data_IF_988112396997
#
_entry.id   IF_988112396997
#
_cell.length_a   1.000
_cell.length_b   1.000
_cell.length_c   1.000
_cell.angle_alpha   90.00
_cell.angle_beta   90.00
_cell.angle_gamma   90.00
#
_symmetry.space_group_name_H-M   'P 1'
#
loop_
_entity.id
_entity.type
_entity.pdbx_description
1 polymer ?
#
# COMPACT_ATOMS: atom_id res chain seq x y z
N UNK A 1 -56.15 24.79 29.78
CA UNK A 1 -55.53 25.14 30.64
C UNK A 1 -54.04 24.03 30.41
N UNK A 2 -53.81 23.78 29.48
CA UNK A 2 -53.27 22.09 29.53
C UNK A 2 -52.50 21.83 27.61
N UNK A 3 -51.95 21.52 27.41
CA UNK A 3 -50.82 21.67 26.12
C UNK A 3 -49.33 22.45 26.20
N UNK A 4 -48.86 22.71 26.46
CA UNK A 4 -47.59 23.41 26.68
C UNK A 4 -46.54 21.83 26.81
N UNK A 5 -46.66 21.08 27.87
CA UNK A 5 -45.58 20.36 28.39
C UNK A 5 -45.34 18.94 27.74
N UNK A 6 -44.73 18.78 26.32
CA UNK A 6 -44.80 17.61 25.46
C UNK A 6 -43.52 17.71 24.74
N UNK A 7 -43.17 19.12 24.84
CA UNK A 7 -41.66 19.59 23.50
C UNK A 7 -40.34 19.20 24.03
N UNK A 8 -40.57 19.24 24.97
CA UNK A 8 -39.08 19.56 26.32
C UNK A 8 -37.88 17.82 25.54
N UNK A 9 -38.95 17.03 26.01
CA UNK A 9 -38.53 15.67 25.77
C UNK A 9 -37.63 14.79 24.41
N UNK A 10 -37.65 15.62 23.23
CA UNK A 10 -36.94 14.92 21.95
C UNK A 10 -36.19 15.74 21.47
N UNK A 11 -35.29 16.87 21.80
CA UNK A 11 -33.98 17.09 21.58
C UNK A 11 -32.66 16.71 22.27
N UNK A 12 -32.83 16.06 22.96
CA UNK A 12 -31.42 15.49 23.69
C UNK A 12 -30.79 14.12 23.03
N UNK A 13 -31.77 13.84 22.20
CA UNK A 13 -31.34 12.27 21.60
C UNK A 13 -29.73 12.69 20.40
N UNK A 14 -29.57 13.82 20.29
CA UNK A 14 -28.41 14.47 18.41
C UNK A 14 -27.40 14.81 19.67
N UNK A 15 -26.80 14.62 20.70
CA UNK A 15 -25.57 15.44 21.44
C UNK A 15 -25.35 14.05 21.88
N UNK A 16 -25.53 12.70 21.88
CA UNK A 16 -24.30 11.68 22.34
C UNK A 16 -23.31 11.97 21.45
N UNK A 17 -21.88 12.42 21.14
CA UNK A 17 -21.04 11.50 20.63
C UNK A 17 -20.65 10.11 20.56
N UNK A 18 -20.84 9.64 19.52
CA UNK A 18 -20.62 8.43 19.64
C UNK A 18 -19.27 8.20 19.53
N UNK A 19 -18.45 7.50 20.28
CA UNK A 19 -16.59 7.47 20.36
C UNK A 19 -16.85 6.11 19.56
N UNK A 20 -16.49 7.10 17.77
CA UNK A 20 -16.18 5.87 17.10
C UNK A 20 -14.60 5.42 17.37
N UNK A 21 -14.26 4.40 17.57
CA UNK A 21 -13.02 3.41 17.99
C UNK A 21 -12.24 3.67 16.56
N UNK A 22 -11.50 4.03 16.14
CA UNK A 22 -10.43 4.32 14.87
C UNK A 22 -9.84 2.76 15.15
N UNK A 23 -9.77 2.72 13.54
CA UNK A 23 -8.58 1.82 13.50
C UNK A 23 -7.16 2.13 13.85
N UNK A 24 -6.19 0.73 14.54
CA UNK A 24 -5.13 1.10 14.23
C UNK A 24 -4.13 0.80 14.25
N UNK A 25 -2.89 0.52 13.86
CA UNK A 25 -2.04 -0.48 13.09
C UNK A 25 -1.64 -1.31 14.16
N UNK A 26 -1.18 -2.40 13.33
CA UNK A 26 -0.71 -3.92 14.15
C UNK A 26 -0.21 -3.67 14.98
N UNK A 27 0.66 -3.89 16.40
CA UNK A 27 1.92 -4.42 16.31
C UNK A 27 2.69 -4.75 15.75
N UNK A 28 3.89 -4.56 15.93
CA UNK A 28 4.82 -5.59 15.07
C UNK A 28 5.45 -6.28 15.96
N UNK A 29 5.52 -7.16 15.03
CA UNK A 29 5.65 -9.09 15.32
C UNK A 29 6.88 -9.46 14.66
N UNK A 30 7.33 -10.50 15.60
CA UNK A 30 8.69 -11.60 14.48
C UNK A 30 7.69 -12.58 13.82
N UNK A 31 8.15 -12.80 12.52
CA UNK A 31 7.48 -13.55 11.67
C UNK A 31 8.33 -14.46 10.70
N UNK A 32 7.91 -15.34 9.96
CA UNK A 32 8.91 -15.98 9.00
C UNK A 32 7.30 -16.53 8.13
N UNK A 33 8.37 -16.12 6.70
CA UNK A 33 7.01 -16.59 5.17
C UNK A 33 8.48 -17.80 4.66
N UNK A 34 7.68 -18.68 4.13
CA UNK A 34 8.34 -19.48 3.31
C UNK A 34 8.06 -19.38 1.84
N UNK A 35 9.61 -19.07 1.26
CA UNK A 35 8.79 -19.45 -0.30
C UNK A 35 7.93 -20.06 -0.84
N UNK A 36 7.53 -20.28 -2.42
CA UNK A 36 6.35 -20.82 -2.70
C UNK A 36 7.00 -22.49 -3.35
N UNK A 37 8.41 -22.25 -3.46
CA UNK A 37 8.84 -23.75 -3.56
C UNK A 37 9.80 -24.89 -2.28
N UNK A 38 9.53 -24.14 -0.99
CA UNK A 38 9.76 -24.47 0.11
C UNK A 38 11.27 -24.82 0.55
N UNK A 39 11.58 -23.79 -0.65
CA UNK A 39 13.91 -24.17 -0.02
C UNK A 39 13.96 -22.65 0.48
N UNK A 40 13.85 -21.69 0.80
CA UNK A 40 13.72 -20.72 1.39
C UNK A 40 12.92 -19.87 2.64
N UNK A 41 13.35 -19.12 3.40
CA UNK A 41 12.56 -18.92 4.80
C UNK A 41 13.03 -17.48 4.96
N UNK A 42 12.11 -16.60 4.64
CA UNK A 42 12.82 -14.91 4.71
C UNK A 42 11.76 -14.76 6.39
N UNK A 43 13.13 -14.24 6.98
CA UNK A 43 12.61 -14.51 8.78
C UNK A 43 12.76 -12.63 9.33
N UNK A 44 11.55 -12.24 9.82
CA UNK A 44 11.81 -11.04 10.15
C UNK A 44 11.31 -10.84 11.46
N UNK A 45 12.49 -10.39 12.21
CA UNK A 45 12.57 -9.93 14.03
C UNK A 45 12.01 -8.74 14.12
N UNK A 46 10.81 -8.10 15.01
CA UNK A 46 10.65 -7.07 14.99
C UNK A 46 11.48 -5.98 15.86
N UNK A 47 11.23 -4.89 15.45
CA UNK A 47 11.98 -4.17 16.93
C UNK A 47 12.05 -4.75 18.47
N UNK A 48 12.80 -4.01 19.43
CA UNK A 48 12.67 -4.47 20.85
C UNK A 48 11.82 -3.70 21.43
N UNK A 49 11.59 -2.60 21.05
CA UNK A 49 10.30 -1.61 21.70
C UNK A 49 9.41 -1.95 21.37
N UNK A 50 8.98 -3.01 20.56
CA UNK A 50 7.70 -3.72 20.21
C UNK A 50 7.58 -4.83 21.41
N UNK A 51 8.37 -5.27 21.92
CA UNK A 51 7.79 -5.92 23.30
C UNK A 51 7.22 -5.67 23.75
N UNK A 52 7.22 -4.27 24.57
CA UNK A 52 6.00 -3.29 25.13
C UNK A 52 4.38 -3.61 24.56
N UNK A 53 4.51 -3.84 23.61
CA UNK A 53 3.14 -4.72 22.82
C UNK A 53 2.38 -5.96 22.92
N UNK A 54 3.35 -6.89 23.31
CA UNK A 54 3.88 -8.13 23.15
C UNK A 54 2.50 -8.63 23.91
N UNK A 55 1.72 -8.02 24.80
CA UNK A 55 0.39 -8.33 25.53
C UNK A 55 -0.65 -7.88 24.90
N UNK A 56 -0.71 -7.09 23.74
CA UNK A 56 -1.85 -6.84 22.78
C UNK A 56 -2.21 -8.04 21.86
N UNK A 57 -0.69 -8.61 21.88
CA UNK A 57 -0.88 -10.28 20.71
C UNK A 57 -1.67 -10.85 21.33
N UNK A 58 -2.28 -11.98 20.21
CA UNK A 58 -2.98 -13.52 21.15
C UNK A 58 -1.63 -13.87 21.88
N UNK A 59 -2.14 -15.13 22.10
CA UNK A 59 -1.51 -16.14 22.80
C UNK A 59 -0.60 -17.19 21.45
N UNK A 60 -1.54 -16.92 20.51
CA UNK A 60 -0.47 -17.66 19.65
C UNK A 60 0.40 -17.41 18.96
N UNK A 61 0.12 -15.56 18.50
CA UNK A 61 1.15 -14.75 17.86
C UNK A 61 2.13 -14.26 18.40
N UNK A 62 1.97 -13.99 19.91
CA UNK A 62 3.01 -13.89 21.10
C UNK A 62 4.30 -14.84 21.18
N UNK A 63 3.32 -16.50 21.29
CA UNK A 63 4.33 -17.71 21.35
C UNK A 63 4.89 -17.71 19.81
N UNK A 64 4.72 -17.89 19.00
CA UNK A 64 5.20 -17.58 17.24
C UNK A 64 6.19 -16.73 17.42
N UNK A 65 6.17 -15.62 17.65
CA UNK A 65 6.93 -14.13 17.86
C UNK A 65 8.31 -14.58 18.29
N UNK A 66 7.96 -15.02 19.67
CA UNK A 66 9.21 -15.29 20.48
C UNK A 66 9.82 -16.68 20.14
N UNK A 67 9.14 -17.11 19.51
CA UNK A 67 9.92 -18.58 19.05
C UNK A 67 10.69 -18.13 17.60
N UNK A 68 10.25 -17.44 16.97
CA UNK A 68 11.14 -16.63 15.95
C UNK A 68 12.36 -16.15 16.44
N UNK A 69 12.16 -15.08 17.08
CA UNK A 69 13.31 -14.48 17.80
C UNK A 69 14.47 -15.22 18.59
N UNK A 70 14.08 -16.14 19.28
CA UNK A 70 14.66 -17.16 19.63
C UNK A 70 16.09 -17.89 18.75
N UNK A 71 15.17 -18.43 17.76
CA UNK A 71 15.71 -19.45 16.89
C UNK A 71 17.02 -18.38 15.98
N UNK A 72 16.30 -17.30 15.52
CA UNK A 72 17.39 -16.59 14.31
C UNK A 72 17.76 -15.60 14.99
N UNK A 73 19.10 -15.64 14.99
CA UNK A 73 19.84 -14.49 15.19
C UNK A 73 19.21 -12.94 14.68
N UNK A 74 18.89 -12.61 13.43
CA UNK A 74 18.85 -11.45 12.52
C UNK A 74 17.54 -11.69 11.46
N UNK A 75 17.07 -10.54 11.30
CA UNK A 75 16.12 -10.27 10.01
C UNK A 75 16.84 -10.58 8.54
N UNK A 76 16.31 -11.61 8.06
CA UNK A 76 17.29 -11.55 6.36
C UNK A 76 16.25 -13.09 6.13
N UNK A 77 17.40 -13.46 4.71
CA UNK A 77 16.76 -15.16 4.33
C UNK A 77 17.59 -16.12 4.85
N UNK A 78 17.23 -17.19 5.15
CA UNK A 78 17.52 -18.25 5.33
C UNK A 78 17.04 -19.46 4.21
N UNK A 79 18.29 -21.04 4.41
CA UNK A 79 17.97 -21.75 4.17
C UNK A 79 16.56 -22.69 4.82
N UNK A 80 15.31 -23.28 4.34
CA UNK A 80 14.46 -23.94 4.75
C UNK A 80 14.88 -25.23 5.31
N UNK A 81 16.27 -25.55 5.65
CA UNK A 81 16.44 -26.89 6.32
C UNK A 81 16.85 -26.59 7.68
N UNK A 82 16.60 -25.82 8.89
CA UNK A 82 17.04 -25.70 9.61
C UNK A 82 17.99 -25.20 10.23
N UNK A 83 18.90 -24.67 9.04
CA UNK A 83 19.61 -23.57 9.39
C UNK A 83 19.51 -22.23 10.16
N UNK A 84 20.09 -21.87 11.01
CA UNK A 84 20.18 -20.26 11.89
C UNK A 84 21.00 -19.14 11.47
N UNK A 85 21.69 -20.05 9.72
CA UNK A 85 23.03 -18.81 9.84
C UNK A 85 21.86 -18.17 8.22
N UNK A 86 22.63 -16.71 8.13
CA UNK A 86 21.42 -16.06 7.55
C UNK A 86 21.98 -16.12 6.00
N UNK A 87 21.95 -16.08 4.53
CA UNK A 87 22.22 -16.48 3.18
C UNK A 87 22.63 -15.18 3.08
N UNK A 88 21.59 -13.57 3.45
CA UNK A 88 21.72 -12.53 3.72
C UNK A 88 21.12 -11.86 4.44
N UNK A 89 21.05 -10.70 5.19
CA UNK A 89 20.59 -9.82 6.40
C UNK A 89 19.82 -8.79 5.71
N UNK A 90 18.81 -8.02 6.49
CA UNK A 90 18.21 -7.25 6.71
C UNK A 90 18.29 -6.24 7.93
N UNK A 91 17.98 -4.76 8.21
CA UNK A 91 18.32 -3.61 8.56
C UNK A 91 16.94 -3.27 9.33
N UNK A 92 15.77 -3.12 8.33
CA UNK A 92 14.49 -2.47 9.11
C UNK A 92 13.39 -3.78 8.89
N UNK A 93 12.29 -3.17 9.13
CA UNK A 93 11.16 -4.08 9.24
C UNK A 93 9.77 -3.87 8.66
N UNK A 94 8.99 -4.37 8.24
CA UNK A 94 7.59 -4.68 7.81
C UNK A 94 6.82 -5.45 7.89
N UNK A 95 5.60 -5.17 7.92
CA UNK A 95 4.69 -6.16 8.38
C UNK A 95 4.07 -7.01 7.67
N UNK A 96 4.77 -6.71 6.07
CA UNK A 96 4.27 -7.74 5.12
C UNK A 96 5.32 -7.88 4.03
N UNK A 97 5.82 -8.97 3.03
CA UNK A 97 7.11 -9.08 2.52
C UNK A 97 6.18 -10.31 1.44
N UNK A 98 6.80 -9.96 0.25
CA UNK A 98 6.57 -11.32 -1.09
C UNK A 98 7.73 -11.80 -1.31
N UNK A 99 8.01 -13.08 -1.01
CA UNK A 99 9.10 -13.62 -0.99
C UNK A 99 9.39 -14.92 -2.34
N UNK A 100 10.50 -14.35 -3.04
CA UNK A 100 10.34 -14.94 -4.75
C UNK A 100 11.54 -16.34 -3.90
N UNK A 101 11.20 -17.75 -4.96
CA UNK A 101 11.25 -19.20 -4.40
C UNK A 101 13.55 -19.02 -5.09
N UNK A 102 14.18 -17.94 -5.30
CA UNK A 102 15.86 -17.89 -6.05
C UNK A 102 16.24 -17.57 -4.78
N UNK A 103 15.91 -17.26 -3.54
CA UNK A 103 16.44 -16.52 -2.33
C UNK A 103 17.59 -15.71 -2.83
N UNK A 104 17.73 -14.77 -3.46
CA UNK A 104 17.94 -13.38 -3.73
C UNK A 104 16.91 -12.80 -3.87
N UNK A 105 15.50 -12.75 -4.09
CA UNK A 105 14.42 -11.11 -4.55
C UNK A 105 13.68 -11.23 -3.28
N UNK A 106 13.26 -10.07 -3.05
CA UNK A 106 12.16 -9.87 -1.63
C UNK A 106 11.74 -8.48 -2.42
N UNK A 107 9.73 -8.78 -2.34
CA UNK A 107 9.40 -6.95 -2.25
C UNK A 107 8.85 -7.44 -0.98
N UNK A 108 9.25 -5.40 -0.46
CA UNK A 108 8.90 -5.50 0.80
C UNK A 108 7.29 -4.33 0.60
N UNK A 109 6.42 -4.48 1.43
CA UNK A 109 5.39 -3.50 1.24
C UNK A 109 5.64 -2.60 2.14
N UNK A 110 5.04 -1.67 2.08
CA UNK A 110 4.66 -0.40 2.85
C UNK A 110 3.98 -0.64 3.59
N UNK A 111 3.66 0.61 4.60
CA UNK A 111 2.88 0.45 5.62
C UNK A 111 1.65 1.10 5.22
N UNK A 112 0.78 0.90 6.20
CA UNK A 112 -0.53 2.04 5.48
C UNK A 112 -0.64 3.67 4.98
N UNK A 113 -0.78 3.93 3.74
CA UNK A 113 -1.11 5.05 3.29
C UNK A 113 -1.98 5.50 3.89
N UNK A 114 -0.97 7.08 4.52
CA UNK A 114 -1.60 8.22 4.95
C UNK A 114 -1.34 9.22 3.96
N UNK A 115 -0.56 9.21 2.79
CA UNK A 115 -0.32 10.04 1.71
C UNK A 115 -0.03 9.32 0.61
N UNK A 116 0.14 10.25 -0.32
CA UNK A 116 0.76 9.73 -1.95
C UNK A 116 2.18 9.50 -2.00
N UNK A 117 2.72 10.49 -0.43
CA UNK A 117 4.22 10.38 -0.88
C UNK A 117 4.87 8.71 -0.12
N UNK A 118 4.03 8.79 0.57
CA UNK A 118 3.77 6.93 1.56
C UNK A 118 4.58 6.41 0.54
N UNK A 119 5.57 5.15 0.88
CA UNK A 119 6.09 4.07 0.53
C UNK A 119 4.83 2.62 -0.14
N UNK A 120 4.57 2.80 -1.51
CA UNK A 120 3.82 1.45 -1.53
C UNK A 120 4.39 -0.23 -1.36
N UNK A 121 5.73 -0.10 -2.09
CA UNK A 121 6.60 -0.74 -1.92
C UNK A 121 7.88 -1.31 -2.61
N UNK A 122 9.33 -1.89 -1.96
CA UNK A 122 10.52 -1.58 -2.36
C UNK A 122 10.71 -3.16 -2.83
N UNK A 123 11.40 -3.01 -3.94
CA UNK A 123 12.18 -3.99 -4.73
C UNK A 123 13.79 -4.58 -4.08
N UNK A 124 13.88 -5.48 -3.31
CA UNK A 124 15.39 -5.86 -2.74
C UNK A 124 16.22 -7.38 -3.45
N UNK A 125 17.14 -6.75 -3.64
CA UNK A 125 18.25 -8.61 -4.03
C UNK A 125 19.53 -8.38 -2.75
N UNK A 126 19.46 -9.66 -2.29
CA UNK A 126 20.63 -9.98 -1.02
C UNK A 126 20.44 -9.15 -0.08
N UNK A 127 19.04 -8.58 0.57
CA UNK A 127 19.24 -7.36 1.25
C UNK A 127 19.63 -5.81 0.47
N UNK A 128 19.48 -5.60 -0.34
CA UNK A 128 20.28 -4.69 -0.74
C UNK A 128 18.65 -3.44 -1.86
N UNK A 129 18.38 -2.85 -1.41
CA UNK A 129 17.01 -1.84 -2.09
C UNK A 129 17.79 -1.87 -3.68
N UNK A 130 16.56 -2.32 -4.93
CA UNK A 130 16.54 -2.03 -6.10
C UNK A 130 16.12 -0.92 -6.65
N UNK A 131 14.85 -0.70 -6.10
CA UNK A 131 14.19 0.34 -6.43
C UNK A 131 12.80 0.38 -5.24
N UNK A 132 12.81 1.55 -5.25
CA UNK A 132 11.48 2.27 -4.30
C UNK A 132 10.40 2.42 -5.27
N UNK A 133 9.20 2.42 -4.65
CA UNK A 133 7.47 2.92 -5.41
C UNK A 133 6.89 3.63 -3.54
N UNK A 134 6.53 4.83 -4.28
CA UNK A 134 5.45 5.88 -3.75
C UNK A 134 3.99 5.38 -3.76
N UNK A 135 2.97 5.45 -3.00
CA UNK A 135 1.87 5.74 -3.62
C UNK A 135 1.34 6.71 -4.67
N UNK A 136 1.80 7.85 -4.84
CA UNK A 136 1.57 8.71 -5.51
C UNK A 136 2.23 8.74 -7.40
N UNK A 137 2.96 7.24 -7.28
CA UNK A 137 3.97 6.98 -8.55
C UNK A 137 2.95 5.54 -9.38
N UNK A 138 1.60 5.37 -8.39
CA UNK A 138 0.73 4.69 -8.94
C UNK A 138 -0.62 4.88 -9.37
N UNK A 139 -0.90 5.56 -7.94
CA UNK A 139 -2.03 6.46 -8.31
C UNK A 139 -1.87 7.66 -8.33
N UNK A 140 -3.14 8.59 -8.91
CA UNK A 140 -3.02 10.05 -9.37
C UNK A 140 -3.41 10.73 -8.46
N UNK A 141 -4.64 10.37 -7.58
CA UNK A 141 -5.35 11.18 -6.42
C UNK A 141 -5.76 10.49 -5.83
N UNK A 142 -5.59 10.58 -4.14
CA UNK A 142 -6.39 9.93 -3.20
C UNK A 142 -7.93 9.95 -2.86
N UNK A 143 -8.02 11.06 -3.84
CA UNK A 143 -9.42 11.47 -3.63
C UNK A 143 -10.74 10.40 -3.83
N UNK A 144 -10.82 9.68 -5.22
CA UNK A 144 -11.58 8.67 -5.33
C UNK A 144 -11.42 7.46 -4.40
N UNK A 145 -10.25 7.26 -3.52
CA UNK A 145 -9.82 6.24 -3.27
C UNK A 145 -10.82 5.87 -1.61
N UNK A 146 -10.99 5.15 -1.22
CA UNK A 146 -12.23 4.20 0.25
C UNK A 146 -10.92 4.97 1.18
N UNK A 147 -11.06 5.78 1.98
CA UNK A 147 -10.66 6.62 3.37
C UNK A 147 -11.52 5.61 4.74
N UNK A 148 -10.37 5.34 5.54
CA UNK A 148 -10.60 5.08 7.03
C UNK A 148 -10.23 6.48 7.43
N UNK A 149 -10.25 6.65 9.28
CA UNK A 149 -10.08 7.90 9.87
C UNK A 149 -8.48 7.90 9.95
N UNK A 150 -7.82 7.13 9.92
CA UNK A 150 -6.34 7.03 10.02
C UNK A 150 -6.03 6.80 8.56
N UNK A 151 -6.28 6.16 7.57
CA UNK A 151 -5.46 5.74 6.34
C UNK A 151 -6.33 6.05 4.95
N UNK A 152 -5.91 5.34 4.05
CA UNK A 152 -6.69 5.06 2.62
C UNK A 152 -5.69 3.92 1.97
N UNK A 153 -6.95 3.01 2.08
CA UNK A 153 -6.49 1.51 0.60
C UNK A 153 -6.25 2.17 -0.76
N UNK A 154 -5.34 1.82 -1.51
CA UNK A 154 -4.86 2.16 -2.40
C UNK A 154 -4.93 0.99 -3.90
N UNK A 155 -4.32 -0.07 -3.07
CA UNK A 155 -4.61 -1.67 -3.96
C UNK A 155 -5.33 -2.67 -3.58
N UNK A 156 -5.94 -3.10 -4.79
CA UNK A 156 -7.18 -3.71 -5.22
C UNK A 156 -6.71 -5.35 -5.05
N UNK A 157 -5.26 -5.79 -5.69
CA UNK A 157 -4.66 -6.99 -5.85
C UNK A 157 -2.77 -6.98 -6.02
N UNK A 158 -2.31 -7.59 -5.55
CA UNK A 158 -1.00 -7.58 -5.76
C UNK A 158 -0.58 -9.05 -5.93
N UNK A 159 0.10 -9.39 -7.07
CA UNK A 159 0.54 -10.79 -7.25
C UNK A 159 2.25 -11.46 -7.88
N UNK A 160 2.68 -12.42 -7.69
CA UNK A 160 3.78 -12.53 -7.81
C UNK A 160 3.78 -13.67 -8.80
N UNK A 161 4.50 -13.41 -9.61
CA UNK A 161 4.02 -14.82 -11.14
C UNK A 161 5.87 -15.05 -11.20
N UNK A 162 6.52 -16.25 -10.33
CA UNK A 162 8.11 -16.23 -10.35
C UNK A 162 8.37 -17.03 -11.67
N UNK A 163 7.36 -17.88 -12.37
CA UNK A 163 7.40 -18.34 -13.48
C UNK A 163 8.11 -17.04 -14.50
N UNK A 164 7.44 -16.12 -14.86
CA UNK A 164 7.13 -14.88 -15.61
C UNK A 164 8.61 -13.77 -15.13
N UNK A 165 9.21 -14.00 -13.92
CA UNK A 165 9.76 -13.18 -13.29
C UNK A 165 9.06 -11.76 -12.89
N UNK A 166 7.63 -11.51 -12.70
CA UNK A 166 6.91 -10.47 -12.66
C UNK A 166 5.86 -10.32 -11.33
N UNK A 167 5.52 -8.90 -11.22
CA UNK A 167 4.91 -8.67 -9.63
C UNK A 167 3.43 -7.76 -11.00
N UNK A 168 2.51 -8.41 -10.39
CA UNK A 168 1.30 -7.71 -11.22
C UNK A 168 0.73 -6.93 -9.30
N UNK A 169 0.67 -5.53 -9.99
CA UNK A 169 -0.02 -4.73 -8.97
C UNK A 169 -1.49 -3.97 -9.54
N UNK A 170 -2.53 -4.59 -9.19
CA UNK A 170 -3.20 -3.49 -9.44
C UNK A 170 -4.17 -2.33 -8.24
N UNK A 171 -5.13 -1.22 -8.34
CA UNK A 171 -4.96 -0.30 -7.73
C UNK A 171 -6.63 -0.48 -7.69
N UNK A 172 -6.61 0.21 -6.43
CA UNK A 172 -8.50 0.69 -6.76
C UNK A 172 -9.07 1.60 -7.76
N UNK A 173 -8.50 2.24 -8.22
CA UNK A 173 -8.04 3.59 -9.14
C UNK A 173 -8.12 2.90 -10.59
N UNK A 174 -8.19 1.25 -11.10
CA UNK A 174 -8.04 0.55 -11.99
C UNK A 174 -6.82 0.92 -12.92
N UNK A 175 -5.81 1.21 -12.29
CA UNK A 175 -4.31 1.21 -12.79
C UNK A 175 -3.96 0.02 -12.90
N UNK A 176 -3.84 -0.42 -13.96
CA UNK A 176 -2.55 -1.92 -13.77
C UNK A 176 -1.29 -2.04 -13.95
N UNK A 177 -0.49 -2.62 -13.08
CA UNK A 177 1.35 -2.44 -13.50
C UNK A 177 1.90 -3.58 -13.49
N UNK A 178 2.94 -4.02 -14.15
CA UNK A 178 3.53 -5.31 -14.09
C UNK A 178 4.97 -4.98 -14.32
N UNK A 179 5.64 -5.20 -12.99
CA UNK A 179 7.11 -5.02 -12.84
C UNK A 179 7.90 -6.41 -13.33
N UNK A 180 9.43 -6.24 -13.30
CA UNK A 180 10.40 -6.97 -13.38
C UNK A 180 10.54 -7.13 -12.01
N UNK A 181 10.52 -7.76 -10.88
CA UNK A 181 10.22 -7.91 -9.52
C UNK A 181 12.30 -8.41 -8.85
N UNK A 182 13.13 -8.67 -10.22
CA UNK A 182 14.59 -8.60 -10.51
C UNK A 182 15.19 -7.72 -10.73
N UNK A 183 14.29 -6.35 -11.10
CA UNK A 183 15.12 -5.13 -11.38
C UNK A 183 14.56 -4.42 -10.36
N UNK A 184 13.03 -4.56 -10.30
CA UNK A 184 11.65 -3.38 -9.77
C UNK A 184 11.88 -2.54 -11.25
N UNK A 185 12.02 -2.14 -12.37
CA UNK A 185 11.39 -1.66 -13.35
C UNK A 185 10.35 -1.99 -13.88
N UNK A 186 9.36 -1.37 -14.00
CA UNK A 186 8.10 -1.47 -15.30
C UNK A 186 8.09 -1.73 -16.52
N UNK A 187 7.76 -2.92 -16.39
CA UNK A 187 7.74 -3.57 -18.02
C UNK A 187 6.19 -3.26 -18.81
N UNK A 188 5.39 -2.77 -17.95
CA UNK A 188 3.67 -1.87 -18.70
C UNK A 188 2.87 -1.38 -17.50
N UNK A 189 2.66 -0.57 -17.80
CA UNK A 189 1.15 -0.09 -16.83
C UNK A 189 0.24 0.54 -17.78
N UNK A 190 -1.25 0.60 -17.35
CA UNK A 190 -2.20 0.70 -17.95
C UNK A 190 -2.60 2.08 -16.70
N UNK A 191 -2.97 3.26 -17.27
CA UNK A 191 -3.93 4.67 -16.75
C UNK A 191 -4.77 4.93 -17.20
N UNK A 192 -5.72 4.44 -17.34
CA UNK A 192 -6.86 4.58 -18.16
C UNK A 192 -7.55 6.42 -17.50
N UNK A 193 -7.56 6.46 -16.21
CA UNK A 193 -7.86 8.21 -15.95
C UNK A 193 -7.14 9.10 -15.96
N UNK A 194 -6.16 8.59 -16.24
CA UNK A 194 -4.63 9.78 -16.80
C UNK A 194 -5.08 10.18 -18.27
N UNK A 195 -5.52 8.75 -19.50
CA UNK A 195 -5.24 8.74 -20.48
C UNK A 195 -6.67 9.70 -20.60
N UNK A 196 -7.77 9.36 -19.83
CA UNK A 196 -9.34 10.49 -20.03
C UNK A 196 -9.39 11.84 -19.22
N UNK A 197 -8.28 11.94 -18.37
CA UNK A 197 -7.93 13.28 -17.78
C UNK A 197 -7.66 14.32 -19.31
N UNK A 198 -6.19 13.51 -19.88
CA UNK A 198 -5.68 14.18 -20.90
C UNK A 198 -6.67 14.35 -22.18
N UNK A 199 -7.40 13.80 -22.51
CA UNK A 199 -8.04 13.28 -23.70
C UNK A 199 -9.31 14.70 -23.50
N UNK A 200 -9.97 14.94 -22.24
CA UNK A 200 -11.02 16.10 -21.69
C UNK A 200 -10.12 17.19 -22.07
N UNK A 201 -9.27 16.89 -21.56
CA UNK A 201 -8.26 19.05 -21.01
C UNK A 201 -7.97 18.96 -22.94
N UNK A 202 -7.79 18.29 -23.70
CA UNK A 202 -7.47 18.71 -24.68
C UNK A 202 -8.93 19.10 -25.87
N UNK A 203 -9.68 18.29 -25.47
CA UNK A 203 -11.42 18.91 -26.27
C UNK A 203 -11.85 20.02 -25.39
N UNK A 204 -11.73 20.16 -24.33
CA UNK A 204 -11.64 21.76 -23.75
C UNK A 204 -10.73 22.81 -24.25
N UNK A 205 -9.98 22.44 -24.63
CA UNK A 205 -8.68 23.35 -25.60
C UNK A 205 -8.84 24.06 -26.87
N UNK A 206 -9.42 22.56 -27.42
CA UNK A 206 -9.72 22.71 -28.67
C UNK A 206 -10.92 23.24 -28.96
N UNK A 207 -11.99 22.95 -28.16
CA UNK A 207 -13.36 23.63 -28.23
C UNK A 207 -13.12 25.42 -27.53
N UNK A 208 -12.10 25.98 -26.91
CA UNK A 208 -11.95 26.94 -26.49
C UNK A 208 -10.88 27.80 -27.57
N UNK A 209 -10.58 26.80 -28.76
CA UNK A 209 -9.61 27.57 -29.69
C UNK A 209 -10.96 28.09 -30.76
N UNK A 210 -11.47 27.00 -31.21
CA UNK A 210 -12.82 27.23 -31.82
C UNK A 210 -13.83 28.51 -32.06
N UNK A 211 -14.21 28.50 -30.76
CA UNK A 211 -14.83 30.06 -29.96
C UNK A 211 -13.75 31.12 -30.44
N UNK A 212 -12.75 31.16 -29.66
CA UNK A 212 -11.76 32.70 -30.34
C UNK A 212 -11.60 32.74 -31.53
N UNK A 213 -11.47 31.07 -32.37
CA UNK A 213 -11.15 31.78 -34.01
C UNK A 213 -12.51 32.09 -34.42
N UNK A 214 -13.78 31.68 -33.80
CA UNK A 214 -14.90 31.91 -34.68
C UNK A 214 -15.27 33.73 -33.98
N UNK A 215 -14.77 33.91 -33.06
CA UNK A 215 -14.65 35.60 -32.40
C UNK A 215 -13.64 36.47 -33.37
N UNK A 216 -12.69 35.87 -33.48
CA UNK A 216 -11.94 36.90 -34.59
C UNK A 216 -12.61 36.68 -35.94
N UNK A 217 -12.69 35.50 -36.65
CA UNK A 217 -13.83 35.70 -38.16
C UNK A 217 -14.84 37.23 -38.08
N UNK A 218 -15.56 37.21 -36.65
CA UNK A 218 -16.76 38.12 -36.68
C UNK A 218 -15.99 39.27 -36.48
N UNK A 219 -15.08 39.49 -35.54
CA UNK A 219 -14.39 40.90 -35.77
C UNK A 219 -13.79 41.70 -37.42
N UNK A 220 -13.39 40.64 -37.89
CA UNK A 220 -13.02 41.10 -39.37
C UNK A 220 -14.06 41.45 -40.37
N UNK A 221 -15.33 41.18 -40.24
CA UNK A 221 -16.22 41.35 -41.53
C UNK A 221 -17.07 42.67 -41.12
N UNK A 222 -16.86 43.05 -39.96
CA UNK A 222 -17.63 44.35 -39.36
C UNK A 222 -16.62 45.57 -40.38
N UNK A 223 -16.10 45.89 -40.96
CA UNK A 223 -15.41 47.14 -41.49
C UNK A 223 -16.13 46.46 -43.29
#
# INVERSE_FOLDING_TARGET
>A
MRNIIKCCLFLSAIFTPFLVYGDSEAPPRSYAITSSDSKFLFVMIAPLEAQRYENSLSDAARRESQKTRTMYPASGMYLNDGSTTPLWKIDWYSDGVLVASDGIHLVRLGPWARSLSDEAFTFFANGKELRSYKVGDLVESEILLPHSVSHFTWQENMGLDEQRRILSVATLSRERYVFDYTTGEIISASRPIRAIVIASVAVLLFIAFLIIKRRRMFAKGAV
#
